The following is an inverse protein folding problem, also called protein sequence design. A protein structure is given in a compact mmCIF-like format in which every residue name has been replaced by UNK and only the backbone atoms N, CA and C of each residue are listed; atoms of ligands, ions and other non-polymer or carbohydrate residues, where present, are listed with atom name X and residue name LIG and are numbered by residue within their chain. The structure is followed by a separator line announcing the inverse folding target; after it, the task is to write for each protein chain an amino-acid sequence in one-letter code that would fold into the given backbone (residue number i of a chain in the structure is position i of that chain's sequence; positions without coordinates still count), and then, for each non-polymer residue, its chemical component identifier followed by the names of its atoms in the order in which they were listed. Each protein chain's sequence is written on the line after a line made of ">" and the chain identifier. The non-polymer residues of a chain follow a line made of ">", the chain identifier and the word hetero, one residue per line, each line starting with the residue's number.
data_IF_024258881275
#
_entry.id   IF_024258881275
#
_cell.length_a   1.000
_cell.length_b   1.000
_cell.length_c   1.000
_cell.angle_alpha   90.00
_cell.angle_beta   90.00
_cell.angle_gamma   90.00
#
_symmetry.space_group_name_H-M   'P 1'
#
loop_
_entity.id
_entity.type
_entity.pdbx_description
1 polymer ?
#
# COMPACT_ATOMS: atom_id res chain seq x y z
N UNK A 1 -7.53 -4.32 -9.07
CA UNK A 1 -7.33 -3.65 -7.50
C UNK A 1 -7.49 -4.95 -6.51
N UNK A 2 -6.53 -4.75 -5.46
CA UNK A 2 -5.91 -6.37 -4.75
C UNK A 2 -7.52 -6.43 -4.26
N UNK A 3 -7.98 -7.92 -4.71
CA UNK A 3 -8.77 -8.61 -3.68
C UNK A 3 -7.89 -9.27 -2.69
N UNK A 4 -8.80 -8.84 -1.16
CA UNK A 4 -8.06 -9.50 -0.09
C UNK A 4 -8.36 -11.28 -0.31
N UNK A 5 -7.14 -11.97 -0.04
CA UNK A 5 -7.04 -13.47 0.00
C UNK A 5 -8.00 -13.53 1.58
N UNK A 6 -9.00 -14.50 1.46
CA UNK A 6 -10.19 -14.83 2.76
C UNK A 6 -9.20 -15.65 3.65
N UNK A 7 -9.27 -14.95 4.84
CA UNK A 7 -8.71 -16.10 5.87
C UNK A 7 -9.60 -17.50 6.34
N UNK A 8 -9.41 -18.62 6.02
CA UNK A 8 -10.42 -19.75 5.94
C UNK A 8 -9.81 -20.20 7.07
N UNK A 9 -10.97 -21.02 8.00
CA UNK A 9 -10.70 -22.03 8.96
C UNK A 9 -10.04 -21.02 10.68
N UNK A 10 -10.91 -19.87 10.73
CA UNK A 10 -10.43 -18.99 12.19
C UNK A 10 -12.03 -19.59 12.53
N UNK A 11 -12.07 -19.66 13.85
CA UNK A 11 -12.96 -19.63 15.16
C UNK A 11 -12.56 -19.14 16.23
N UNK A 12 -13.68 -18.51 16.35
CA UNK A 12 -13.82 -17.25 17.36
C UNK A 12 -13.14 -18.74 18.72
N UNK A 13 -13.02 -19.76 18.54
CA UNK A 13 -12.57 -20.67 19.96
C UNK A 13 -11.02 -21.59 19.49
N UNK A 14 -10.62 -20.94 18.58
CA UNK A 14 -9.61 -21.10 17.92
C UNK A 14 -8.19 -20.45 19.07
N UNK A 15 -7.13 -21.17 18.93
CA UNK A 15 -6.17 -20.87 20.09
C UNK A 15 -5.88 -19.11 19.41
N UNK A 16 -5.13 -18.21 19.98
CA UNK A 16 -4.29 -17.09 19.47
C UNK A 16 -3.45 -17.22 18.69
N UNK A 17 -2.58 -17.69 18.98
CA UNK A 17 -1.22 -18.40 17.97
C UNK A 17 -1.80 -19.14 16.72
N UNK A 18 -3.04 -20.29 16.58
CA UNK A 18 -3.26 -20.73 15.81
C UNK A 18 -4.03 -19.78 14.83
N UNK A 19 -4.83 -19.13 15.17
CA UNK A 19 -5.28 -18.10 14.36
C UNK A 19 -4.43 -16.69 13.88
N UNK A 20 -3.72 -16.56 14.79
CA UNK A 20 -1.97 -15.17 14.12
C UNK A 20 -1.57 -16.18 13.28
N UNK A 21 -1.07 -17.37 13.39
CA UNK A 21 -0.66 -17.54 12.18
C UNK A 21 -0.85 -17.90 10.77
N UNK A 22 -2.45 -18.10 11.00
CA UNK A 22 -2.91 -18.29 9.84
C UNK A 22 -2.94 -17.04 8.92
N UNK A 23 -3.58 -15.84 9.93
CA UNK A 23 -3.72 -14.28 9.26
C UNK A 23 -2.24 -14.27 8.70
N UNK A 24 -1.18 -14.45 9.39
CA UNK A 24 0.47 -13.62 9.08
C UNK A 24 0.28 -14.57 7.77
N UNK A 25 0.21 -16.25 7.72
CA UNK A 25 0.65 -16.72 6.55
C UNK A 25 -0.45 -16.59 5.27
N UNK A 26 -1.60 -15.98 5.54
CA UNK A 26 -2.55 -15.36 4.61
C UNK A 26 -1.94 -14.17 3.99
N UNK A 27 -2.01 -13.27 4.94
CA UNK A 27 -1.33 -11.82 3.85
C UNK A 27 -0.08 -11.83 3.37
N UNK A 28 1.25 -12.99 4.13
CA UNK A 28 2.46 -13.11 3.72
C UNK A 28 2.07 -13.71 2.13
N UNK A 29 1.26 -14.91 1.87
CA UNK A 29 0.86 -15.15 0.37
C UNK A 29 0.20 -14.28 0.04
N UNK A 30 -1.06 -13.00 0.11
CA UNK A 30 -1.18 -12.08 -0.28
C UNK A 30 -0.14 -11.18 -1.18
N UNK A 31 0.55 -10.49 -0.16
CA UNK A 31 1.31 -9.84 -0.51
C UNK A 31 2.27 -10.15 -1.65
N UNK A 32 3.05 -10.95 -1.60
CA UNK A 32 3.78 -11.65 -1.95
C UNK A 32 3.15 -12.58 -3.83
N UNK A 33 1.82 -12.65 -3.69
CA UNK A 33 1.17 -12.71 -5.19
C UNK A 33 1.17 -11.36 -6.15
N UNK A 34 1.05 -10.08 -5.60
CA UNK A 34 1.18 -9.36 -6.39
C UNK A 34 3.08 -8.50 -6.78
N UNK A 35 3.80 -9.53 -6.43
CA UNK A 35 4.98 -9.56 -6.67
C UNK A 35 5.18 -9.06 -8.27
N UNK A 36 5.95 -7.91 -8.72
CA UNK A 36 6.50 -7.17 -10.01
C UNK A 36 7.67 -8.28 -9.88
N UNK A 37 8.02 -9.12 -10.93
CA UNK A 37 9.40 -9.59 -11.10
C UNK A 37 10.50 -8.63 -10.64
N UNK A 38 11.38 -8.89 -10.03
CA UNK A 38 12.32 -8.33 -10.01
C UNK A 38 13.34 -7.59 -11.10
N UNK A 39 12.93 -8.20 -12.37
CA UNK A 39 13.88 -8.17 -13.37
C UNK A 39 12.82 -7.36 -14.80
N UNK A 40 11.98 -7.35 -14.11
CA UNK A 40 10.53 -6.45 -15.00
C UNK A 40 10.14 -5.17 -14.55
N UNK A 41 10.26 -3.99 -15.39
CA UNK A 41 9.56 -2.73 -14.86
C UNK A 41 7.51 -2.96 -14.35
N UNK A 42 7.51 -3.38 -13.00
CA UNK A 42 5.98 -3.18 -12.83
C UNK A 42 5.40 -2.07 -13.52
N UNK A 43 3.92 -2.26 -13.82
CA UNK A 43 3.04 -1.56 -13.94
C UNK A 43 2.02 -0.65 -13.28
N UNK A 44 1.70 0.42 -12.99
CA UNK A 44 1.49 0.90 -12.10
C UNK A 44 0.05 0.00 -11.24
N UNK A 45 -0.54 -0.70 -11.73
CA UNK A 45 -1.33 -1.48 -11.24
C UNK A 45 -0.54 -2.51 -10.03
N UNK A 46 0.15 -2.78 -10.62
CA UNK A 46 1.12 -4.01 -9.65
C UNK A 46 1.08 -3.01 -8.63
N UNK A 47 1.89 -2.05 -8.98
CA UNK A 47 2.72 -1.37 -7.41
C UNK A 47 1.76 -1.06 -6.65
N UNK A 48 0.67 -0.42 -7.03
CA UNK A 48 -0.90 -0.15 -6.22
C UNK A 48 -1.41 -1.29 -5.40
N UNK A 49 -1.68 -2.49 -6.19
CA UNK A 49 -1.63 -3.80 -5.51
C UNK A 49 -0.82 -4.16 -4.35
N UNK A 50 0.24 -3.84 -4.69
CA UNK A 50 1.34 -4.59 -4.10
C UNK A 50 1.51 -3.36 -2.60
N UNK A 51 1.61 -2.03 -2.76
CA UNK A 51 1.35 -0.68 -1.48
C UNK A 51 -0.72 -1.66 -1.19
N UNK A 52 -1.47 -1.99 -1.49
CA UNK A 52 -2.89 -2.50 -0.40
C UNK A 52 -2.66 -3.64 0.06
N UNK A 53 -2.03 -4.51 -0.60
CA UNK A 53 -1.52 -6.00 0.15
C UNK A 53 -0.54 -5.87 1.07
N UNK A 54 0.29 -4.57 0.66
CA UNK A 54 1.10 -4.90 2.12
C UNK A 54 0.86 -3.66 3.25
N UNK A 55 -0.22 -3.10 2.91
CA UNK A 55 -0.81 -2.41 3.66
C UNK A 55 -1.42 -3.38 4.79
N UNK A 56 -2.32 -4.34 4.09
CA UNK A 56 -3.16 -5.17 5.22
C UNK A 56 -1.95 -6.30 5.68
N UNK A 57 -1.25 -6.64 4.91
CA UNK A 57 0.21 -7.27 5.98
C UNK A 57 0.86 -6.41 7.09
N UNK A 58 1.36 -5.32 7.06
CA UNK A 58 1.42 -4.29 8.18
C UNK A 58 0.60 -4.29 9.44
N UNK A 59 -0.78 -3.66 9.12
CA UNK A 59 -1.74 -3.57 9.85
C UNK A 59 -2.00 -5.14 10.85
N UNK A 60 -1.96 -6.12 10.13
CA UNK A 60 -1.76 -7.78 10.62
C UNK A 60 -0.81 -8.27 11.35
N UNK A 61 0.17 -7.55 11.10
CA UNK A 61 1.80 -7.65 11.83
C UNK A 61 1.30 -7.00 13.08
N UNK A 62 1.12 -5.48 13.17
CA UNK A 62 0.86 -4.48 14.13
C UNK A 62 0.21 -5.02 15.56
N UNK A 63 -0.96 -5.33 14.73
CA UNK A 63 -1.75 -6.41 15.84
C UNK A 63 -1.72 -7.81 16.58
N UNK A 64 -0.67 -8.05 16.07
CA UNK A 64 -0.56 -9.68 16.14
C UNK A 64 1.03 -9.21 16.85
N UNK A 65 1.25 -7.56 16.84
CA UNK A 65 2.60 -7.88 17.72
C UNK A 65 2.90 -8.24 19.23
N UNK A 66 2.06 -8.43 20.18
CA UNK A 66 2.03 -9.16 21.54
C UNK A 66 2.37 -10.37 21.26
N UNK A 67 1.80 -11.17 20.00
CA UNK A 67 2.02 -12.85 20.08
C UNK A 67 3.63 -13.43 19.51
N UNK A 68 4.00 -12.21 18.82
CA UNK A 68 5.19 -11.96 18.04
C UNK A 68 6.62 -11.18 18.87
N UNK A 69 7.00 -11.01 19.78
CA UNK A 69 7.51 -9.81 20.62
C UNK A 69 8.79 -9.49 19.89
N UNK A 70 9.49 -8.89 19.64
CA UNK A 70 10.89 -8.07 18.59
C UNK A 70 10.71 -8.78 17.30
N UNK A 71 10.17 -9.90 16.70
CA UNK A 71 10.30 -10.78 15.37
C UNK A 71 9.69 -10.31 14.55
N UNK A 72 8.14 -9.17 15.03
CA UNK A 72 7.36 -8.25 13.76
C UNK A 72 8.05 -7.29 13.60
N UNK A 73 8.89 -6.35 14.67
CA UNK A 73 9.59 -5.06 14.45
C UNK A 73 10.02 -4.77 12.76
N UNK A 74 10.95 -5.75 13.17
CA UNK A 74 12.23 -5.50 11.24
C UNK A 74 10.59 -5.47 9.61
N UNK A 75 9.84 -6.75 9.93
CA UNK A 75 8.91 -6.65 9.02
C UNK A 75 8.34 -5.80 8.98
N UNK A 76 7.40 -4.93 9.95
CA UNK A 76 6.32 -3.68 10.13
C UNK A 76 7.34 -2.52 9.68
N UNK A 77 8.26 -2.08 9.80
CA UNK A 77 9.41 -1.05 9.77
C UNK A 77 10.11 -0.96 8.09
N UNK A 78 10.31 -2.69 7.57
CA UNK A 78 10.58 -3.02 5.75
C UNK A 78 9.05 -2.40 4.93
N UNK A 79 7.71 -2.75 6.01
CA UNK A 79 6.79 -2.71 4.99
C UNK A 79 6.13 -1.09 5.16
N UNK A 80 6.42 -0.35 6.28
CA UNK A 80 6.09 1.31 6.44
C UNK A 80 7.31 1.45 5.08
N UNK A 81 8.85 1.76 5.10
CA UNK A 81 9.62 1.90 4.13
C UNK A 81 9.16 1.90 3.08
N UNK A 82 8.55 0.48 2.24
CA UNK A 82 8.06 0.32 0.88
C UNK A 82 6.54 0.76 0.51
N UNK A 83 6.23 1.17 1.92
CA UNK A 83 4.74 1.70 1.77
C UNK A 83 4.91 3.37 1.18
N UNK A 84 6.26 3.83 2.26
CA UNK A 84 6.00 5.59 1.87
C UNK A 84 6.63 5.88 0.51
N UNK A 85 7.80 4.73 0.19
CA UNK A 85 7.94 4.72 -1.34
C UNK A 85 7.14 4.75 -2.53
N UNK A 86 6.11 3.64 -2.34
CA UNK A 86 5.18 3.37 -3.16
C UNK A 86 4.12 4.38 -2.71
N UNK A 87 3.82 5.38 -1.72
CA UNK A 87 3.10 6.31 -1.93
C UNK A 87 3.32 7.60 -2.40
N UNK A 88 4.98 7.93 -2.51
CA UNK A 88 5.16 9.14 -2.91
C UNK A 88 5.44 8.75 -4.67
N UNK A 89 5.90 7.79 -4.99
CA UNK A 89 5.58 7.22 -6.29
C UNK A 89 4.21 7.73 -6.88
N UNK A 90 2.97 7.10 -5.97
CA UNK A 90 1.88 7.63 -6.43
C UNK A 90 1.25 8.81 -6.86
N UNK A 91 2.14 9.74 -5.93
CA UNK A 91 1.23 10.83 -5.92
C UNK A 91 2.22 11.81 -7.13
N UNK A 92 3.62 11.25 -7.22
CA UNK A 92 4.66 11.90 -8.59
C UNK A 92 3.62 11.40 -9.65
N UNK A 93 2.79 10.28 -10.07
CA UNK A 93 1.73 9.76 -11.06
C UNK A 93 0.65 10.81 -10.74
N UNK A 94 0.22 11.04 -10.13
CA UNK A 94 -0.95 11.65 -9.81
C UNK A 94 -1.12 13.35 -9.82
N UNK A 95 0.36 13.72 -9.10
CA UNK A 95 0.30 15.20 -9.71
C UNK A 95 1.01 15.64 -10.88
N UNK A 96 2.02 14.77 -12.01
CA UNK A 96 2.07 14.79 -12.87
C UNK A 96 0.54 14.73 -13.94
N UNK A 97 0.08 13.85 -13.43
CA UNK A 97 -1.40 13.67 -14.46
C UNK A 97 -1.89 14.69 -14.53
N UNK A 98 -2.12 15.66 -13.13
CA UNK A 98 -3.41 16.78 -12.89
C UNK A 98 -2.59 18.36 -14.24
N UNK A 99 -1.29 18.13 -14.11
CA UNK A 99 -0.59 19.06 -14.66
C UNK A 99 -0.46 18.85 -16.46
N UNK A 100 -0.41 17.90 -16.50
CA UNK A 100 -0.26 17.16 -18.24
C UNK A 100 -1.93 17.69 -18.90
N UNK A 101 -2.85 17.18 -17.71
CA UNK A 101 -4.47 17.62 -18.21
C UNK A 101 -4.53 19.17 -18.00
N UNK A 102 -4.08 20.08 -17.15
CA UNK A 102 -3.64 21.60 -17.58
C UNK A 102 -3.34 21.97 -18.31
N UNK A 103 -1.85 21.22 -18.72
CA UNK A 103 -0.96 21.97 -20.14
C UNK A 103 -1.69 21.63 -21.07
N UNK A 104 -2.40 20.80 -21.66
CA UNK A 104 -3.30 20.32 -22.78
C UNK A 104 -4.81 20.93 -22.78
N UNK A 105 -5.02 21.40 -21.39
CA UNK A 105 -6.04 22.25 -21.72
C UNK A 105 -5.70 23.82 -22.16
N UNK A 106 -4.36 24.52 -21.66
CA UNK A 106 -3.51 25.36 -22.28
C UNK A 106 -3.37 25.55 -23.47
N UNK A 107 -2.56 24.58 -23.92
CA UNK A 107 -2.61 24.18 -25.80
C UNK A 107 -3.65 24.84 -26.75
N UNK A 108 -4.92 24.66 -26.12
CA UNK A 108 -6.00 24.95 -26.94
C UNK A 108 -6.43 26.26 -27.08
N UNK A 109 -5.95 27.06 -25.75
CA UNK A 109 -5.90 28.50 -25.71
C UNK A 109 -4.79 29.23 -26.49
N UNK A 110 -4.79 30.31 -26.76
CA UNK A 110 -3.57 31.31 -26.86
C UNK A 110 -2.41 31.50 -25.72
N UNK A 111 -1.65 30.24 -25.51
CA UNK A 111 -0.93 29.65 -24.72
C UNK A 111 0.49 31.06 -24.69
N UNK A 112 1.03 31.40 -23.52
CA UNK A 112 2.30 32.11 -23.71
C UNK A 112 3.36 31.23 -23.19
N UNK A 113 4.30 31.35 -23.89
CA UNK A 113 5.65 30.13 -24.26
C UNK A 113 6.02 29.87 -23.35
N UNK A 114 6.05 30.97 -21.98
CA UNK A 114 7.02 31.12 -20.72
C UNK A 114 6.23 30.32 -19.75
N UNK A 115 5.01 30.22 -19.84
CA UNK A 115 3.71 29.30 -18.99
C UNK A 115 4.09 27.64 -19.66
N UNK A 116 4.28 27.56 -20.80
CA UNK A 116 4.11 26.16 -21.11
C UNK A 116 5.71 25.52 -20.96
N UNK A 117 6.98 26.04 -20.75
CA UNK A 117 7.81 26.25 -20.60
C UNK A 117 8.13 25.25 -19.30
N UNK A 118 7.05 26.26 -18.11
CA UNK A 118 7.23 26.19 -16.89
C UNK A 118 6.68 24.89 -16.25
N UNK A 119 5.44 24.78 -16.52
CA UNK A 119 4.76 23.30 -16.73
C UNK A 119 5.50 22.05 -17.22
N UNK A 120 6.13 21.81 -18.24
CA UNK A 120 7.15 21.15 -18.72
C UNK A 120 8.23 20.68 -18.06
N UNK A 121 9.04 21.90 -17.24
CA UNK A 121 9.86 21.65 -16.31
C UNK A 121 9.18 20.67 -14.94
N UNK A 122 7.99 21.03 -14.82
CA UNK A 122 7.31 20.87 -13.31
C UNK A 122 7.37 19.05 -13.77
N UNK A 123 6.74 19.19 -14.80
CA UNK A 123 6.06 17.24 -15.50
C UNK A 123 7.71 16.92 -15.37
N UNK A 124 8.74 17.29 -15.95
CA UNK A 124 10.37 16.68 -15.91
C UNK A 124 10.61 16.26 -14.23
N UNK A 125 10.54 17.25 -13.12
CA UNK A 125 10.86 16.98 -12.39
C UNK A 125 10.35 15.86 -11.82
N UNK A 126 8.57 16.00 -11.99
CA UNK A 126 8.01 14.66 -11.50
C UNK A 126 8.64 13.88 -12.04
N UNK A 127 9.06 12.98 -13.12
CA UNK A 127 9.29 11.94 -14.25
C UNK A 127 10.41 11.52 -13.09
N UNK A 128 11.50 12.82 -13.01
CA UNK A 128 12.99 12.45 -12.28
C UNK A 128 13.04 12.09 -10.84
N UNK A 129 12.15 12.52 -10.41
CA UNK A 129 11.74 12.20 -8.57
C UNK A 129 11.13 10.63 -8.72
N UNK A 130 10.24 10.42 -9.44
CA UNK A 130 9.58 9.08 -9.49
C UNK A 130 10.82 8.04 -9.95
N UNK A 131 11.37 8.19 -10.98
CA UNK A 131 12.38 7.45 -11.23
C UNK A 131 13.33 7.10 -10.39
N UNK A 132 13.85 7.97 -9.53
CA UNK A 132 14.56 7.96 -8.29
C UNK A 132 14.47 7.25 -7.15
N UNK A 133 12.66 7.59 -6.53
CA UNK A 133 11.67 6.94 -5.92
C UNK A 133 11.54 5.13 -6.09
N UNK A 134 11.42 5.34 -7.49
CA UNK A 134 11.68 3.95 -8.41
C UNK A 134 12.32 2.55 -7.93
N UNK A 135 14.26 3.34 -8.07
CA UNK A 135 15.18 2.89 -7.46
C UNK A 135 15.47 2.46 -6.24
N UNK A 136 15.22 3.19 -5.49
CA UNK A 136 15.19 3.20 -4.17
C UNK A 136 14.15 1.84 -3.50
N UNK A 137 12.39 1.72 -4.09
CA UNK A 137 11.75 0.82 -3.90
C UNK A 137 12.65 -0.62 -4.54
N UNK A 138 12.83 -0.45 -5.58
CA UNK A 138 13.36 -1.73 -6.34
C UNK A 138 14.84 -2.80 -5.55
N UNK A 139 15.58 -1.55 -4.73
CA UNK A 139 16.69 -1.71 -4.10
C UNK A 139 16.32 -2.57 -2.83
N UNK A 140 15.21 -1.93 -2.02
CA UNK A 140 14.48 -2.60 -0.92
C UNK A 140 14.10 -3.80 -1.40
N UNK A 141 12.95 -4.00 -2.14
CA UNK A 141 12.42 -4.70 -2.65
C UNK A 141 13.14 -6.24 -3.03
N UNK A 142 14.24 -5.92 -3.63
CA UNK A 142 15.21 -7.00 -4.36
C UNK A 142 15.79 -7.46 -2.82
N UNK A 143 15.72 -6.73 -2.00
CA UNK A 143 15.96 -7.34 -0.16
C UNK A 143 14.75 -8.53 0.37
N UNK A 144 13.60 -7.73 0.39
CA UNK A 144 12.28 -8.44 0.31
C UNK A 144 12.27 -9.85 -0.09
N UNK A 145 12.89 -10.30 -1.77
CA UNK A 145 13.07 -10.94 -2.91
C UNK A 145 13.29 -12.63 -2.16
N UNK A 146 14.60 -12.29 -1.82
CA UNK A 146 15.14 -13.31 -1.42
C UNK A 146 14.37 -14.39 -0.68
N UNK A 147 14.57 -15.78 -1.12
CA UNK A 147 14.06 -17.12 -0.82
C UNK A 147 14.38 -17.14 0.75
N UNK A 148 15.43 -16.25 0.87
CA UNK A 148 15.62 -16.58 2.53
C UNK A 148 15.11 -15.98 3.37
N UNK A 149 14.44 -14.29 3.03
CA UNK A 149 13.78 -13.57 3.95
C UNK A 149 12.59 -13.71 3.49
N UNK A 150 11.95 -14.38 2.84
CA UNK A 150 10.43 -14.82 2.32
C UNK A 150 10.30 -16.18 3.22
N UNK A 151 11.26 -17.08 2.90
CA UNK A 151 11.37 -18.61 4.05
C UNK A 151 11.75 -17.99 5.60
N UNK A 152 11.95 -16.89 6.18
CA UNK A 152 12.39 -16.63 7.26
C UNK A 152 11.01 -15.75 7.85
N UNK A 153 10.26 -15.32 6.89
CA UNK A 153 8.82 -14.61 7.38
C UNK A 153 7.59 -16.09 7.66
N UNK A 154 7.85 -16.81 6.74
CA UNK A 154 6.77 -17.86 7.29
C UNK A 154 7.53 -19.03 8.12
N UNK A 155 8.89 -19.35 8.64
CA UNK A 155 8.67 -19.76 9.62
C UNK A 155 8.64 -18.77 10.97
N UNK A 156 8.68 -17.63 11.14
CA UNK A 156 8.66 -16.92 12.22
C UNK A 156 7.24 -16.61 12.31
N UNK A 157 5.99 -16.87 11.03
CA UNK A 157 4.91 -16.58 11.51
C UNK A 157 4.30 -18.09 11.79
N UNK A 158 4.62 -19.40 11.65
CA UNK A 158 4.99 -20.33 12.51
C UNK A 158 5.29 -20.51 13.73
N UNK A 159 6.02 -19.35 14.60
CA UNK A 159 6.49 -19.83 15.57
C UNK A 159 5.78 -18.64 16.42
N UNK A 160 4.38 -18.22 16.62
CA UNK A 160 3.92 -17.75 17.86
C UNK A 160 4.45 -18.38 19.51
N UNK A 161 4.05 -17.07 20.28
CA UNK A 161 4.32 -17.56 21.69
C UNK A 161 3.21 -18.39 22.10
N UNK A 162 3.20 -19.48 23.20
CA UNK A 162 1.91 -20.09 23.41
C UNK A 162 1.38 -19.26 24.24
N UNK A 163 0.40 -18.04 24.46
CA UNK A 163 -0.54 -17.50 25.53
C UNK A 163 -1.13 -18.34 26.15
N UNK A 164 -1.22 -17.96 27.88
CA UNK A 164 -1.82 -18.90 29.17
C UNK A 164 -3.36 -18.45 28.62
N UNK A 165 -3.99 -19.85 28.29
CA UNK A 165 -5.86 -19.63 27.64
C UNK A 165 -6.39 -18.77 28.79
N UNK A 166 -6.49 -17.91 28.57
CA UNK A 166 -7.37 -16.86 29.91
C UNK A 166 -8.08 -15.81 28.74
N UNK A 167 -8.96 -15.42 29.16
CA UNK A 167 -9.73 -14.46 28.94
C UNK A 167 -9.40 -12.95 28.11
N UNK A 168 -8.12 -12.79 28.58
CA UNK A 168 -7.12 -11.80 27.63
C UNK A 168 -6.34 -12.35 26.59
N UNK A 169 -6.82 -13.54 26.32
CA UNK A 169 -6.36 -14.38 24.75
C UNK A 169 -7.28 -13.91 23.47
N UNK A 170 -8.50 -13.95 24.01
CA UNK A 170 -9.56 -13.40 23.68
C UNK A 170 -9.61 -12.20 22.75
N UNK A 171 -9.64 -11.01 24.15
CA UNK A 171 -9.30 -9.42 24.19
C UNK A 171 -8.42 -9.24 23.18
N UNK A 172 -7.32 -10.26 23.24
CA UNK A 172 -6.09 -9.80 22.10
C UNK A 172 -6.76 -10.26 20.74
N UNK A 173 -7.73 -11.20 20.44
CA UNK A 173 -8.04 -10.71 18.92
C UNK A 173 -9.03 -10.33 17.80
N UNK A 174 -9.65 -9.58 18.95
CA UNK A 174 -10.83 -8.42 18.52
C UNK A 174 -10.24 -7.37 17.97
N UNK A 175 -9.21 -6.71 18.15
CA UNK A 175 -8.55 -5.76 17.18
C UNK A 175 -8.24 -6.52 15.64
N UNK A 176 -7.83 -7.55 15.50
CA UNK A 176 -7.78 -8.31 14.39
C UNK A 176 -8.67 -8.59 13.97
N UNK A 177 -9.33 -8.99 14.44
CA UNK A 177 -10.75 -9.23 13.77
C UNK A 177 -11.46 -7.72 13.10
N UNK A 178 -11.29 -6.63 13.58
CA UNK A 178 -11.84 -5.68 12.94
C UNK A 178 -11.18 -4.83 11.99
N UNK A 179 -9.64 -5.15 11.95
CA UNK A 179 -8.44 -4.47 10.88
C UNK A 179 -8.68 -5.49 9.59
N UNK A 180 -9.42 -7.07 10.04
CA UNK A 180 -9.86 -7.98 8.90
C UNK A 180 -11.04 -7.92 8.15
N UNK A 181 -12.04 -7.42 8.87
CA UNK A 181 -13.27 -7.14 8.25
C UNK A 181 -13.28 -5.60 8.06
N UNK A 182 -12.42 -4.21 8.37
CA UNK A 182 -12.35 -3.18 8.00
C UNK A 182 -11.41 -3.18 7.13
N UNK A 183 -10.57 -3.88 6.04
CA UNK A 183 -9.37 -3.82 5.16
C UNK A 183 -10.60 -4.86 4.07
N UNK A 184 -11.53 -5.55 4.43
CA UNK A 184 -12.78 -6.15 3.73
C UNK A 184 -13.76 -5.10 2.87
N UNK A 185 -14.33 -4.25 3.97
CA UNK A 185 -15.04 -3.47 3.73
C UNK A 185 -14.26 -1.58 3.09
N UNK A 186 -13.16 -1.69 3.21
CA UNK A 186 -12.66 -0.32 2.40
C UNK A 186 -12.31 -0.95 0.66
N UNK A 187 -12.83 -2.18 0.42
CA UNK A 187 -12.72 -2.53 -1.32
C UNK A 187 -13.48 -2.02 -1.78
N UNK A 188 -15.11 -1.89 -0.91
CA UNK A 188 -15.91 -1.51 -1.39
C UNK A 188 -16.43 0.28 -1.86
N UNK A 189 -15.73 0.77 -0.89
CA UNK A 189 -15.68 2.40 -1.06
C UNK A 189 -14.86 3.23 -2.18
N UNK A 190 -13.68 2.56 -2.85
CA UNK A 190 -12.73 3.39 -3.40
C UNK A 190 -13.10 3.35 -5.09
N UNK A 191 -14.84 2.93 -5.45
CA UNK A 191 -15.19 3.00 -6.24
C UNK A 191 -16.33 4.18 -6.73
N UNK A 192 -16.70 5.59 -5.79
CA UNK A 192 -17.06 6.31 -5.59
C UNK A 192 -16.74 7.73 -6.19
N UNK A 193 -15.06 7.63 -6.05
CA UNK A 193 -14.76 8.94 -6.20
C UNK A 193 -14.59 9.85 -7.88
N UNK A 194 -14.66 8.84 -8.51
CA UNK A 194 -14.11 9.28 -10.35
C UNK A 194 -15.60 10.62 -10.29
N UNK A 195 -16.84 10.67 -9.81
CA UNK A 195 -17.81 11.61 -9.86
C UNK A 195 -17.49 13.56 -9.38
N UNK A 196 -16.80 13.59 -8.61
CA UNK A 196 -16.12 15.00 -7.77
C UNK A 196 -15.45 16.01 -8.16
N UNK A 197 -14.99 16.01 -9.64
CA UNK A 197 -14.14 16.78 -10.13
C UNK A 197 -14.80 17.56 -11.09
N UNK A 198 -16.13 18.23 -10.83
CA UNK A 198 -16.77 19.25 -11.27
C UNK A 198 -17.65 20.36 -10.23
N UNK A 199 -16.37 20.67 -9.85
CA UNK A 199 -16.75 21.62 -8.63
C UNK A 199 -15.89 23.12 -8.75
N UNK A 200 -16.32 24.11 -9.62
CA UNK A 200 -16.14 25.36 -9.17
C UNK A 200 -15.54 26.23 -8.99
N UNK A 201 -14.32 26.43 -10.39
CA UNK A 201 -13.71 27.48 -10.46
C UNK A 201 -14.47 29.06 -10.93
N UNK A 202 -15.39 29.20 -9.98
CA UNK A 202 -16.60 30.61 -10.37
C UNK A 202 -15.55 31.56 -10.45
N UNK A 203 -15.18 32.40 -11.21
CA UNK A 203 -13.98 33.25 -11.08
C UNK A 203 -15.03 34.16 -11.59
N UNK A 204 -15.68 35.14 -11.00
CA UNK A 204 -16.39 36.22 -10.92
C UNK A 204 -15.55 37.59 -11.99
N UNK A 205 -16.32 37.67 -13.11
CA UNK A 205 -16.25 38.83 -13.52
C UNK A 205 -16.82 39.46 -13.41
N UNK A 206 -16.54 40.62 -12.23
CA UNK A 206 -16.72 41.56 -11.86
C UNK A 206 -16.05 43.11 -13.10
N UNK A 207 -17.05 43.83 -13.63
CA UNK A 207 -17.17 45.20 -14.21
C UNK A 207 -15.59 46.01 -13.50
N UNK A 208 -15.02 46.88 -14.48
CA UNK A 208 -14.72 48.13 -14.73
C UNK A 208 -13.99 48.07 -16.12
#
# INVERSE_FOLDING_TARGET
>A
MAKPLKIRKISPDDRPEKAAKRILLTRIKEFYSYWPDPDSAPDLEQLHNLRISGKRLRYSAESLRELYPDRLALLIDLLKLNQDLLGEIQDCVTQRGVIEAYLARMRRRTPQNGQIFALEKIISEYERRQSSLFKKFHESWRGMVMDEFRGSLKAMASRAQKTKRTQEGREQLEPVFHVINASESFSIDQTGDEAGAEAVVNVNDGDV
#
